data_IF_566316564630
#
_entry.id   IF_566316564630
#
_cell.length_a   1.000
_cell.length_b   1.000
_cell.length_c   1.000
_cell.angle_alpha   90.00
_cell.angle_beta   90.00
_cell.angle_gamma   90.00
#
_symmetry.space_group_name_H-M   'P 1'
#
loop_
_entity.id
_entity.type
_entity.pdbx_description
1 polymer ?
#
# COMPACT_ATOMS: atom_id res chain seq x y z
N UNK A 1 -16.11 -11.35 2.42
CA UNK A 1 -15.24 -10.67 3.35
C UNK A 1 -13.43 -10.92 3.52
N UNK A 2 -13.53 -12.40 3.31
CA UNK A 2 -11.78 -12.80 3.38
C UNK A 2 -10.85 -11.96 2.60
N UNK A 3 -11.25 -11.75 0.81
CA UNK A 3 -10.48 -11.83 -0.04
C UNK A 3 -10.07 -9.81 0.34
N UNK A 4 -11.16 -9.01 0.77
CA UNK A 4 -10.88 -7.78 1.37
C UNK A 4 -9.78 -7.88 2.43
N UNK A 5 -9.82 -8.37 3.06
CA UNK A 5 -8.63 -8.68 4.53
C UNK A 5 -7.46 -8.87 3.86
N UNK A 6 -7.26 -9.72 3.03
CA UNK A 6 -6.08 -10.27 2.34
C UNK A 6 -5.82 -9.22 1.41
N UNK A 7 -6.65 -8.46 1.16
CA UNK A 7 -6.13 -7.07 0.22
C UNK A 7 -5.56 -5.82 1.13
N UNK A 8 -5.98 -5.99 2.31
CA UNK A 8 -5.67 -4.69 3.55
C UNK A 8 -4.38 -5.40 3.71
N UNK A 9 -4.21 -7.06 4.17
CA UNK A 9 -2.80 -7.21 4.57
C UNK A 9 -1.63 -6.91 3.67
N UNK A 10 -1.84 -7.41 2.42
CA UNK A 10 -1.11 -7.34 1.08
C UNK A 10 -0.65 -5.63 1.41
N UNK A 11 -1.48 -4.56 0.78
CA UNK A 11 -1.28 -3.29 1.13
C UNK A 11 -1.14 -2.67 2.09
N UNK A 12 -1.05 -3.49 3.87
CA UNK A 12 -0.16 -2.72 4.70
C UNK A 12 1.35 -3.29 4.71
N UNK A 13 1.24 -4.61 4.09
CA UNK A 13 2.66 -4.71 4.35
C UNK A 13 3.49 -3.87 3.03
N UNK A 14 3.36 -4.11 1.96
CA UNK A 14 3.38 -3.08 1.24
C UNK A 14 3.88 -1.43 1.38
N UNK A 15 2.88 -1.04 2.30
CA UNK A 15 3.50 0.69 3.18
C UNK A 15 4.66 0.60 3.89
N UNK A 16 4.32 -0.41 4.70
CA UNK A 16 5.25 -1.28 5.83
C UNK A 16 6.84 -1.07 5.01
N UNK A 17 6.95 -1.46 4.13
CA UNK A 17 7.89 -1.96 3.10
C UNK A 17 8.20 -1.04 2.44
N UNK A 18 7.87 0.26 2.00
CA UNK A 18 8.13 1.61 1.49
C UNK A 18 8.62 2.06 2.58
N UNK A 19 7.95 2.48 3.88
CA UNK A 19 8.16 2.76 5.25
C UNK A 19 9.65 2.60 5.03
N UNK A 20 10.03 1.58 5.39
CA UNK A 20 11.20 0.67 5.93
C UNK A 20 12.12 1.37 4.70
N UNK A 21 11.90 1.03 3.52
CA UNK A 21 13.22 1.59 2.51
C UNK A 21 13.25 3.05 2.77
N UNK A 22 12.64 3.69 2.84
CA UNK A 22 12.59 5.45 3.01
C UNK A 22 13.36 5.33 4.01
N UNK A 23 12.83 4.85 5.27
CA UNK A 23 13.51 5.35 6.53
C UNK A 23 14.86 5.07 6.35
N UNK A 24 15.50 4.08 6.03
CA UNK A 24 16.93 3.41 6.09
C UNK A 24 17.47 4.48 5.01
N UNK A 25 16.80 4.77 3.95
CA UNK A 25 17.35 5.27 2.94
C UNK A 25 17.93 6.89 3.33
N UNK A 26 17.06 7.58 3.99
CA UNK A 26 16.75 8.71 4.34
C UNK A 26 17.48 9.24 5.93
N UNK A 27 17.45 8.29 6.43
CA UNK A 27 17.26 8.03 7.90
C UNK A 27 16.41 8.85 8.59
N UNK A 28 16.85 9.17 9.88
CA UNK A 28 15.45 9.98 10.75
C UNK A 28 15.33 11.65 10.31
N UNK A 29 16.26 11.80 10.18
CA UNK A 29 15.60 13.25 9.20
C UNK A 29 14.56 13.55 8.66
N UNK A 30 13.67 12.38 7.75
CA UNK A 30 13.10 12.44 7.06
C UNK A 30 11.91 11.77 7.18
N UNK A 31 11.28 11.13 8.74
CA UNK A 31 10.70 9.95 8.90
C UNK A 31 9.13 10.93 8.62
N UNK A 32 8.98 11.85 8.57
CA UNK A 32 7.81 12.76 7.93
C UNK A 32 7.32 12.38 6.76
N UNK A 33 8.30 12.31 5.71
CA UNK A 33 8.17 11.93 4.34
C UNK A 33 8.18 10.00 3.99
N UNK A 34 8.72 9.66 5.06
CA UNK A 34 8.78 7.93 5.02
C UNK A 34 7.45 7.68 5.31
N UNK A 35 6.74 8.44 6.29
CA UNK A 35 5.49 8.12 6.32
C UNK A 35 4.70 8.21 5.41
N UNK A 36 4.60 9.22 4.71
CA UNK A 36 3.65 9.93 3.59
C UNK A 36 3.91 8.69 2.51
N UNK A 37 4.91 8.83 2.24
CA UNK A 37 5.40 7.80 1.20
C UNK A 37 4.97 5.98 0.61
N UNK A 38 4.90 6.23 2.25
CA UNK A 38 4.30 4.24 3.00
C UNK A 38 2.66 4.59 2.76
N UNK A 39 1.92 5.62 3.15
CA UNK A 39 0.44 6.09 3.00
C UNK A 39 0.08 6.04 1.66
N UNK A 40 1.05 6.73 0.64
CA UNK A 40 0.70 6.83 -0.85
C UNK A 40 0.63 5.28 -1.63
N UNK A 41 1.95 4.23 -1.01
CA UNK A 41 2.33 2.89 -1.35
C UNK A 41 0.60 2.13 -0.64
N UNK A 42 0.39 2.48 0.09
CA UNK A 42 -0.72 1.78 1.01
C UNK A 42 -1.53 2.22 0.21
N UNK A 43 -2.67 3.29 0.00
CA UNK A 43 -3.15 3.86 -1.23
C UNK A 43 -3.54 3.15 -2.36
N UNK A 44 -2.06 3.59 -2.65
CA UNK A 44 -2.42 3.11 -4.15
C UNK A 44 -2.01 1.77 -4.62
N UNK A 45 -1.65 0.54 -3.93
CA UNK A 45 -2.13 -0.69 -3.51
C UNK A 45 -3.52 -1.33 -3.91
N UNK A 46 -4.32 -0.39 -2.43
CA UNK A 46 -5.31 -0.40 -2.07
C UNK A 46 -6.32 -0.10 -3.29
N UNK A 47 -5.85 1.19 -3.71
CA UNK A 47 -6.69 1.35 -5.03
C UNK A 47 -6.72 0.32 -6.40
N UNK A 48 -5.26 -0.36 -6.24
CA UNK A 48 -5.48 -1.18 -7.57
C UNK A 48 -6.21 -1.79 -7.31
N UNK A 49 -6.30 -2.89 -6.29
CA UNK A 49 -6.65 -4.03 -5.67
C UNK A 49 -8.22 -3.91 -5.92
N UNK A 50 -8.92 -2.53 -5.54
CA UNK A 50 -10.65 -1.99 -5.78
C UNK A 50 -10.72 -2.60 -7.09
N UNK A 51 -9.56 -1.53 -8.32
CA UNK A 51 -10.14 -1.38 -10.02
C UNK A 51 -9.37 -2.78 -10.45
N UNK A 52 -9.06 -3.55 -9.71
CA UNK A 52 -8.53 -5.10 -10.49
C UNK A 52 -9.84 -5.44 -10.25
N UNK A 53 -10.27 -5.37 -9.46
CA UNK A 53 -11.71 -6.38 -8.65
C UNK A 53 -12.99 -6.02 -9.53
N UNK A 54 -13.01 -4.43 -9.71
CA UNK A 54 -14.01 -4.06 -9.89
C UNK A 54 -13.98 -4.39 -12.22
N UNK A 55 -12.59 -4.07 -12.30
CA UNK A 55 -12.51 -4.48 -13.97
C UNK A 55 -12.72 -5.88 -14.12
N UNK A 56 -12.79 -7.40 -13.24
CA UNK A 56 -12.99 -8.81 -13.18
C UNK A 56 -14.55 -8.78 -12.85
N UNK A 57 -15.25 -7.87 -12.10
CA UNK A 57 -16.57 -8.12 -12.04
C UNK A 57 -17.43 -7.71 -13.44
N UNK A 58 -16.88 -6.50 -14.19
CA UNK A 58 -17.59 -6.58 -15.24
C UNK A 58 -16.86 -7.07 -16.77
N UNK A 59 -16.29 -8.06 -16.42
CA UNK A 59 -15.41 -9.13 -17.43
C UNK A 59 -16.01 -10.31 -17.05
N UNK A 60 -16.79 -10.27 -16.45
CA UNK A 60 -17.35 -11.42 -16.13
C UNK A 60 -19.29 -11.67 -16.44
#
# INVERSE_FOLDING_TARGET
MLLYVKALGMSILIGILIFLLMFIGTGKDQLLGSVIMALLGFFGSFISFLYEKKHNRESK
#
